data_IF_034004148539
#
_entry.id   IF_034004148539
#
_cell.length_a   1.000
_cell.length_b   1.000
_cell.length_c   1.000
_cell.angle_alpha   90.00
_cell.angle_beta   90.00
_cell.angle_gamma   90.00
#
_symmetry.space_group_name_H-M   'P 1'
#
loop_
_entity.id
_entity.type
_entity.pdbx_description
1 polymer ?
#
# COMPACT_ATOMS: atom_id res chain seq x y z
N UNK A 1 22.96 -32.57 17.38
CA UNK A 1 22.02 -33.14 16.63
C UNK A 1 20.63 -32.52 16.78
N UNK A 2 20.56 -32.11 18.39
CA UNK A 2 19.04 -31.49 18.49
C UNK A 2 18.82 -29.84 17.23
N UNK A 3 19.56 -29.44 17.76
CA UNK A 3 19.57 -28.23 17.29
C UNK A 3 19.09 -27.66 15.87
N UNK A 4 19.63 -28.76 14.92
CA UNK A 4 19.71 -28.55 13.26
C UNK A 4 18.23 -29.22 13.12
N UNK A 5 17.11 -29.52 13.87
CA UNK A 5 16.35 -30.11 13.94
C UNK A 5 14.97 -29.06 14.32
N UNK A 6 15.40 -28.58 15.80
CA UNK A 6 14.78 -27.49 15.57
C UNK A 6 14.72 -25.96 14.71
N UNK A 7 15.63 -26.02 14.31
CA UNK A 7 15.88 -25.13 13.22
C UNK A 7 15.06 -25.08 12.42
N UNK A 8 14.96 -26.74 11.61
CA UNK A 8 14.22 -26.55 10.47
C UNK A 8 12.52 -26.62 10.43
N UNK A 9 12.58 -27.03 11.73
CA UNK A 9 10.99 -26.97 12.32
C UNK A 9 10.37 -25.87 12.18
N UNK A 10 11.46 -24.71 12.67
CA UNK A 10 11.17 -23.16 12.96
C UNK A 10 10.91 -22.68 11.47
N UNK A 11 11.89 -23.16 10.66
CA UNK A 11 12.09 -22.62 9.26
C UNK A 11 10.92 -23.13 8.44
N UNK A 12 10.57 -24.21 8.49
CA UNK A 12 9.63 -24.63 8.44
C UNK A 12 8.09 -24.58 8.51
N UNK A 13 7.95 -24.18 9.55
CA UNK A 13 6.56 -23.45 9.92
C UNK A 13 6.69 -22.31 9.66
N UNK A 14 7.20 -21.33 9.48
CA UNK A 14 7.46 -20.16 9.45
C UNK A 14 7.30 -20.22 7.96
N UNK A 15 8.06 -21.04 6.35
CA UNK A 15 7.41 -21.03 5.24
C UNK A 15 6.29 -21.15 5.18
N UNK A 16 5.96 -22.57 5.61
CA UNK A 16 4.34 -22.88 5.72
C UNK A 16 3.12 -21.57 6.21
N UNK A 17 3.53 -20.87 7.07
CA UNK A 17 2.42 -19.94 7.62
C UNK A 17 2.60 -18.75 6.15
N UNK A 18 3.94 -18.86 5.71
CA UNK A 18 4.27 -17.57 4.96
C UNK A 18 3.07 -17.70 3.70
N UNK A 19 3.23 -19.56 3.10
CA UNK A 19 2.04 -20.06 2.18
C UNK A 19 0.98 -19.77 2.48
N UNK A 20 0.60 -20.01 3.35
CA UNK A 20 -0.90 -20.00 4.12
C UNK A 20 -1.63 -18.81 4.15
N UNK A 21 -0.65 -17.18 3.42
CA UNK A 21 -1.46 -15.85 3.55
C UNK A 21 -2.12 -16.25 2.68
N UNK A 22 -3.60 -16.64 2.29
CA UNK A 22 -4.50 -16.39 1.18
C UNK A 22 -3.90 -15.86 0.45
N UNK A 23 -3.98 -15.82 -0.94
CA UNK A 23 -3.41 -15.09 -2.44
C UNK A 23 -4.74 -13.74 -2.03
N UNK A 24 -6.16 -14.10 -1.59
CA UNK A 24 -6.67 -12.85 -1.30
C UNK A 24 -6.15 -11.80 -0.37
N UNK A 25 -5.37 -11.78 0.49
CA UNK A 25 -4.50 -10.77 1.20
C UNK A 25 -3.79 -10.08 0.07
N UNK A 26 -3.35 -10.26 -0.75
CA UNK A 26 -2.41 -9.21 -2.15
C UNK A 26 -3.16 -8.40 -2.78
N UNK A 27 -4.62 -9.09 -2.88
CA UNK A 27 -5.52 -8.22 -3.52
C UNK A 27 -5.95 -6.62 -2.77
N UNK A 28 -5.98 -6.42 -2.12
CA UNK A 28 -5.98 -5.32 -1.16
C UNK A 28 -5.26 -4.25 -1.16
N UNK A 29 -3.85 -4.56 -0.76
CA UNK A 29 -2.66 -3.35 -1.46
C UNK A 29 -2.61 -2.91 -3.02
N UNK A 30 -3.04 -4.03 -3.91
CA UNK A 30 -3.46 -3.83 -5.39
C UNK A 30 -4.45 -2.80 -5.46
N UNK A 31 -5.47 -2.65 -4.42
CA UNK A 31 -6.42 -1.42 -4.62
C UNK A 31 -6.28 -0.12 -4.43
N UNK A 32 -5.36 -0.35 -3.93
CA UNK A 32 -4.77 1.34 -4.19
C UNK A 32 -4.03 1.65 -5.55
N UNK A 33 -4.18 1.39 -6.57
CA UNK A 33 -3.43 1.88 -7.96
C UNK A 33 -4.74 1.94 -8.67
N UNK A 34 -6.19 2.29 -7.89
CA UNK A 34 -7.29 2.42 -8.56
C UNK A 34 -7.53 4.01 -8.33
N UNK A 35 -6.90 4.36 -6.93
CA UNK A 35 -6.97 5.69 -6.59
C UNK A 35 -6.23 6.75 -7.66
N UNK A 36 -5.19 6.54 -7.96
CA UNK A 36 -4.81 7.74 -9.25
C UNK A 36 -5.84 7.44 -10.86
N UNK A 37 -6.38 6.50 -10.72
CA UNK A 37 -7.60 6.34 -12.13
C UNK A 37 -8.23 7.08 -11.80
N UNK A 38 -8.41 7.68 -10.80
CA UNK A 38 -9.66 8.35 -10.63
C UNK A 38 -9.41 10.20 -9.99
N UNK A 39 -8.04 9.76 -9.61
CA UNK A 39 -7.67 11.91 -9.67
C UNK A 39 -7.25 12.08 -10.63
N UNK A 40 -6.85 13.45 -10.40
CA UNK A 40 -6.11 14.42 -11.40
C UNK A 40 -4.33 13.52 -11.85
N UNK A 41 -4.85 13.28 -13.41
CA UNK A 41 -3.85 12.56 -13.83
C UNK A 41 -2.92 13.17 -14.10
N UNK A 42 -1.63 12.31 -12.81
CA UNK A 42 -0.27 13.09 -12.87
C UNK A 42 0.45 12.34 -12.07
N UNK A 43 2.09 12.50 -12.42
CA UNK A 43 2.80 11.32 -11.86
C UNK A 43 3.16 11.30 -10.39
N UNK A 44 2.42 12.12 -9.45
CA UNK A 44 2.43 12.10 -7.94
C UNK A 44 1.42 11.25 -7.53
N UNK A 45 0.02 10.98 -8.30
CA UNK A 45 -0.69 10.28 -7.57
C UNK A 45 -0.24 8.49 -8.02
N UNK A 46 0.09 8.43 -9.07
CA UNK A 46 0.70 7.08 -9.44
C UNK A 46 2.04 6.93 -8.85
N UNK A 47 2.94 7.67 -8.05
CA UNK A 47 4.47 7.38 -7.95
C UNK A 47 4.12 7.28 -6.06
N UNK A 48 3.00 7.25 -5.65
CA UNK A 48 1.85 7.21 -4.06
C UNK A 48 1.63 5.91 -4.26
N UNK A 49 0.43 5.59 -5.09
CA UNK A 49 0.27 4.80 -5.45
C UNK A 49 0.73 3.11 -5.35
N UNK A 50 1.87 3.67 -5.98
CA UNK A 50 3.19 2.10 -6.36
C UNK A 50 3.66 2.51 -4.58
N UNK A 51 4.21 3.05 -4.26
CA UNK A 51 5.12 2.61 -3.10
C UNK A 51 3.76 2.44 -1.83
N UNK A 52 2.54 2.94 -1.39
CA UNK A 52 2.02 2.38 -0.73
C UNK A 52 1.26 0.89 -1.02
N UNK A 53 1.39 0.60 -2.04
CA UNK A 53 1.17 -1.02 -3.17
C UNK A 53 2.34 -1.63 -2.40
N UNK A 54 3.50 -1.32 -2.68
CA UNK A 54 4.56 -1.97 -2.31
C UNK A 54 4.91 -2.65 -0.50
N UNK A 55 4.73 -1.29 -0.03
CA UNK A 55 4.43 -0.87 1.31
C UNK A 55 3.73 -2.54 1.97
N UNK A 56 2.54 -2.07 1.27
CA UNK A 56 1.23 -3.54 1.95
C UNK A 56 1.44 -4.52 1.33
N UNK A 57 2.16 -4.90 0.39
CA UNK A 57 2.44 -6.38 0.08
C UNK A 57 4.03 -6.48 1.07
N UNK A 58 4.86 -5.66 1.14
CA UNK A 58 5.94 -6.21 2.18
C UNK A 58 5.54 -6.30 3.75
N UNK A 59 4.00 -5.13 4.64
CA UNK A 59 3.44 -5.78 5.21
C UNK A 59 2.94 -7.03 5.38
N UNK A 60 2.29 -7.96 4.38
CA UNK A 60 1.80 -9.09 4.30
C UNK A 60 2.98 -10.34 5.04
N UNK A 61 4.13 -9.89 4.70
CA UNK A 61 5.13 -10.91 5.65
C UNK A 61 5.60 -10.46 7.06
N UNK A 62 5.88 -9.21 7.14
CA UNK A 62 6.22 -8.93 8.45
C UNK A 62 5.24 -8.46 9.80
N UNK A 63 3.91 -8.52 8.96
CA UNK A 63 3.29 -8.31 10.59
C UNK A 63 2.76 -9.30 11.07
N UNK A 64 2.01 -9.39 12.33
CA UNK A 64 1.02 -10.94 12.34
C UNK A 64 -0.50 -9.92 12.41
N UNK A 65 -0.39 -9.15 11.91
CA UNK A 65 -1.95 -8.85 11.29
C UNK A 65 -2.18 -7.91 10.28
N UNK A 66 -1.82 -8.37 9.11
CA UNK A 66 -1.49 -8.09 7.81
C UNK A 66 -2.68 -7.26 7.63
N UNK A 67 -3.91 -7.39 7.37
CA UNK A 67 -4.92 -7.36 7.15
C UNK A 67 -5.10 -5.61 7.59
N UNK A 68 -5.05 -5.64 9.06
CA UNK A 68 -4.86 -4.14 9.73
C UNK A 68 -4.06 -3.65 8.97
N UNK A 69 -3.26 -3.47 8.61
CA UNK A 69 -1.99 -2.69 7.95
C UNK A 69 -2.36 -2.50 6.84
N UNK A 70 -2.40 -3.54 5.89
CA UNK A 70 -2.35 -2.97 3.87
C UNK A 70 -4.07 -2.56 4.26
N UNK A 71 -5.12 -2.57 5.13
CA UNK A 71 -6.05 -1.34 4.80
C UNK A 71 -5.79 -0.19 5.60
N UNK A 72 -4.97 -0.15 6.31
CA UNK A 72 -4.23 1.48 6.44
C UNK A 72 -3.55 1.81 5.54
N UNK A 73 -2.87 1.76 5.29
CA UNK A 73 -2.03 1.82 3.77
C UNK A 73 -2.71 2.41 2.35
N UNK A 74 -4.27 1.75 2.45
CA UNK A 74 -5.00 1.60 1.40
C UNK A 74 -5.59 2.89 1.51
N UNK A 75 -5.85 3.06 3.13
CA UNK A 75 -6.97 4.62 3.19
C UNK A 75 -5.80 5.47 3.11
N UNK A 76 -4.37 5.53 3.85
CA UNK A 76 -3.77 6.21 3.60
C UNK A 76 -3.13 7.10 2.41
N UNK A 77 -3.24 6.46 1.74
CA UNK A 77 -2.83 5.77 -0.13
C UNK A 77 -4.15 7.64 -0.53
N UNK A 78 -5.11 6.62 0.02
CA UNK A 78 -6.27 7.60 -0.46
C UNK A 78 -6.33 8.98 0.12
N UNK A 79 -6.02 8.76 1.40
CA UNK A 79 -5.88 10.61 2.06
C UNK A 79 -5.11 11.54 1.19
N UNK A 80 -3.96 10.97 0.87
CA UNK A 80 -2.54 11.62 0.18
C UNK A 80 -3.19 11.91 -1.15
N UNK A 81 -3.73 11.36 -1.55
CA UNK A 81 -3.81 11.51 -3.23
C UNK A 81 -5.43 12.40 -3.17
N UNK A 82 -6.20 12.49 -2.59
CA UNK A 82 -7.28 13.32 -1.87
C UNK A 82 -6.65 14.66 -1.62
N UNK A 83 -6.01 14.63 -0.80
CA UNK A 83 -5.59 16.17 -0.38
C UNK A 83 -4.56 16.06 -1.49
N UNK A 84 -3.67 15.71 -2.45
CA UNK A 84 -3.04 16.04 -3.25
C UNK A 84 -4.21 17.00 -4.52
N UNK A 85 -5.20 15.92 -5.04
CA UNK A 85 -6.10 17.14 -5.98
C UNK A 85 -6.59 18.50 -5.65
N UNK A 86 -7.28 18.44 -4.03
CA UNK A 86 -7.56 19.40 -3.24
C UNK A 86 -6.24 20.70 -3.62
N UNK A 87 -5.10 20.18 -3.02
CA UNK A 87 -4.03 20.88 -4.07
C UNK A 87 -4.22 21.59 -4.91
N UNK A 88 -3.92 20.85 -5.99
CA UNK A 88 -3.96 21.10 -7.74
C UNK A 88 -5.57 21.94 -7.73
N UNK A 89 -6.53 21.62 -7.46
CA UNK A 89 -7.64 22.19 -7.32
C UNK A 89 -7.44 24.15 -6.67
N UNK A 90 -6.77 24.32 -5.73
CA UNK A 90 -6.72 25.24 -5.00
C UNK A 90 -5.66 26.28 -5.69
N UNK A 91 -4.25 25.50 -6.19
CA UNK A 91 -3.14 26.24 -7.04
C UNK A 91 -3.92 26.53 -8.63
N UNK A 92 -4.69 25.55 -9.13
CA UNK A 92 -5.08 25.63 -10.11
C UNK A 92 -6.76 26.81 -10.05
N UNK A 93 -7.26 27.26 -9.08
CA UNK A 93 -8.25 28.12 -8.97
C UNK A 93 -7.85 29.39 -8.59
N UNK A 94 -6.97 29.77 -7.58
CA UNK A 94 -6.13 30.53 -7.42
C UNK A 94 -5.19 31.39 -7.77
N UNK A 95 -4.04 30.86 -8.45
CA UNK A 95 -3.32 31.01 -9.90
C UNK A 95 -3.40 31.95 -10.83
N UNK A 96 -4.68 31.24 -11.35
CA UNK A 96 -5.37 31.08 -12.59
C UNK A 96 -6.23 32.89 -12.01
N UNK A 97 -6.96 32.54 -11.28
CA UNK A 97 -7.36 34.52 -10.75
C UNK A 97 -6.55 35.42 -10.77
N UNK A 98 -5.32 34.78 -10.01
CA UNK A 98 -4.13 35.94 -9.67
C UNK A 98 -3.06 36.08 -11.01
N UNK A 99 -3.33 35.49 -12.14
CA UNK A 99 -2.65 35.98 -13.08
C UNK A 99 -3.82 36.35 -14.41
N UNK A 100 -4.76 36.24 -14.10
CA UNK A 100 -6.18 37.12 -15.04
C UNK A 100 -6.34 38.36 -14.87
#
# INVERSE_FOLDING_TARGET
>A
MENNILEKEVVNDTEMKLTKRSKLLYIIPLLSLIFPIVSIEGLVPWTVAIYFCYKGISSINKYEKPLKKCISYLVLSGVIIALYNILVYFVSNYLVKLLM
#
